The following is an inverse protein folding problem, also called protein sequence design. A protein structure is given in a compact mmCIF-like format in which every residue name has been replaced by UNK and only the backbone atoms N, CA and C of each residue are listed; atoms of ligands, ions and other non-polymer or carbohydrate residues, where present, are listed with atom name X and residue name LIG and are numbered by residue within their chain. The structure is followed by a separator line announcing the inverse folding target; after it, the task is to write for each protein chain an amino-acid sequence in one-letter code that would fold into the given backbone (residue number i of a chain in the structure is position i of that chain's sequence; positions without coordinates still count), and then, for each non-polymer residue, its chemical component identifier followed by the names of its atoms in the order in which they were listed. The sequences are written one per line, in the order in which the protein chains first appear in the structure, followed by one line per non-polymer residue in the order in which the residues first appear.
data_IF_206964616664
#
_entry.id   IF_206964616664
#
_cell.length_a   1.000
_cell.length_b   1.000
_cell.length_c   1.000
_cell.angle_alpha   90.00
_cell.angle_beta   90.00
_cell.angle_gamma   90.00
#
_symmetry.space_group_name_H-M   'P 1'
#
loop_
_entity.id
_entity.type
_entity.pdbx_description
1 polymer ?
#
# COMPACT_ATOMS: atom_id res chain seq x y z
N UNK A 1 -11.67 14.11 -13.39
CA UNK A 1 -11.34 14.29 -11.94
C UNK A 1 -10.33 13.61 -11.56
N UNK A 2 -9.40 14.19 -10.54
CA UNK A 2 -8.17 12.83 -10.23
C UNK A 2 -8.88 11.90 -8.81
N UNK A 3 -7.83 10.96 -8.92
CA UNK A 3 -8.12 10.25 -8.16
C UNK A 3 -8.43 10.60 -6.60
N UNK A 4 -9.34 10.01 -5.81
CA UNK A 4 -9.76 10.44 -4.01
C UNK A 4 -8.34 10.40 -3.55
N UNK A 5 -7.15 10.05 -3.60
CA UNK A 5 -6.44 10.10 -2.80
C UNK A 5 -4.97 10.67 -2.87
N UNK A 6 -5.01 11.56 -4.81
CA UNK A 6 -3.74 11.97 -5.80
C UNK A 6 -3.19 13.00 -4.51
N UNK A 7 -1.83 12.60 -4.79
CA UNK A 7 -0.71 13.45 -3.93
C UNK A 7 -0.88 13.15 -2.62
N UNK A 8 -1.27 11.62 -1.81
CA UNK A 8 -1.11 11.55 -0.60
C UNK A 8 -0.16 10.58 -0.59
N UNK A 9 0.75 10.41 0.67
CA UNK A 9 1.20 9.30 1.10
C UNK A 9 0.56 8.55 2.18
N UNK A 10 0.76 7.33 1.81
CA UNK A 10 0.12 6.34 2.98
C UNK A 10 0.85 5.34 3.78
N UNK A 11 1.25 5.35 4.65
CA UNK A 11 2.32 4.07 5.79
C UNK A 11 1.23 3.25 5.52
N UNK A 12 1.91 1.78 5.04
CA UNK A 12 1.28 0.59 5.74
C UNK A 12 1.59 -0.11 6.73
N UNK A 13 1.58 -0.45 7.52
CA UNK A 13 2.44 -1.73 8.42
C UNK A 13 1.77 -3.12 7.91
N UNK A 14 2.27 -4.33 8.00
CA UNK A 14 1.74 -5.49 7.56
C UNK A 14 1.69 -5.55 6.10
N UNK A 15 1.92 -4.65 5.20
CA UNK A 15 1.84 -4.89 4.08
C UNK A 15 2.25 -6.33 3.17
N UNK A 16 2.39 -6.86 3.97
CA UNK A 16 3.26 -7.86 3.08
C UNK A 16 2.13 -9.40 2.61
N UNK A 17 0.82 -8.85 3.31
CA UNK A 17 -0.16 -10.43 2.91
C UNK A 17 -1.75 -9.66 3.45
N UNK A 18 -2.58 -10.56 3.32
CA UNK A 18 -3.36 -10.29 4.03
C UNK A 18 -4.12 -8.89 3.55
N UNK A 19 -5.01 -8.58 5.06
CA UNK A 19 -5.90 -7.27 4.98
C UNK A 19 -4.44 -6.08 4.72
N UNK A 20 -3.60 -6.63 4.99
CA UNK A 20 -2.53 -4.44 5.10
C UNK A 20 -2.23 -4.76 3.54
N UNK A 21 -1.99 -6.18 2.68
CA UNK A 21 -1.23 -6.38 1.59
C UNK A 21 -2.63 -5.31 0.57
N UNK A 22 -4.01 -6.07 0.70
CA UNK A 22 -4.89 -5.73 0.45
C UNK A 22 -5.30 -3.98 0.29
N UNK A 23 -5.27 -3.50 1.75
CA UNK A 23 -5.32 -2.26 1.76
C UNK A 23 -4.10 -1.43 0.90
N UNK A 24 -2.73 -1.79 1.13
CA UNK A 24 -1.55 -0.92 0.41
C UNK A 24 -1.94 -1.05 -1.07
N UNK A 25 -2.98 -2.06 -1.80
CA UNK A 25 -3.27 -2.02 -3.18
C UNK A 25 -3.97 -0.99 -3.30
N UNK A 26 -5.59 -1.03 -2.66
CA UNK A 26 -6.65 -0.50 -2.88
C UNK A 26 -6.06 0.99 -2.56
N UNK A 27 -5.39 1.71 -1.18
CA UNK A 27 -5.25 2.58 -1.72
C UNK A 27 -4.12 3.46 -2.62
N UNK A 28 -3.40 2.46 -3.51
CA UNK A 28 -2.26 2.99 -4.53
C UNK A 28 -3.39 2.90 -5.77
N UNK A 29 -4.32 2.48 -5.86
CA UNK A 29 -5.64 2.50 -7.18
C UNK A 29 -6.31 3.72 -6.83
N UNK A 30 -6.70 4.29 -5.42
CA UNK A 30 -6.79 5.69 -5.16
C UNK A 30 -6.00 6.28 -5.37
N UNK A 31 -4.90 6.81 -5.73
CA UNK A 31 -3.63 7.12 -5.93
C UNK A 31 -3.03 7.54 -5.33
N UNK A 32 -3.05 7.23 -3.97
CA UNK A 32 -1.76 7.16 -3.05
C UNK A 32 -0.56 6.97 -3.46
N UNK A 33 0.75 7.43 -3.04
CA UNK A 33 1.68 6.86 -3.10
C UNK A 33 2.18 6.05 -1.47
N UNK A 34 2.56 4.68 -2.15
CA UNK A 34 2.38 3.79 -0.93
C UNK A 34 4.05 3.50 -0.20
N UNK A 35 4.24 3.93 0.96
CA UNK A 35 5.67 3.65 1.88
C UNK A 35 4.54 1.80 2.30
N UNK A 36 5.21 0.89 2.55
CA UNK A 36 4.79 -0.40 2.75
C UNK A 36 6.07 -1.20 3.83
N UNK A 37 5.72 -1.44 5.32
CA UNK A 37 6.31 -2.00 5.99
C UNK A 37 5.31 -3.61 6.45
N UNK A 38 6.58 -4.04 6.58
CA UNK A 38 6.74 -6.00 6.90
C UNK A 38 8.01 -6.29 7.31
N UNK A 39 7.83 -7.48 8.32
CA UNK A 39 9.13 -8.25 8.45
C UNK A 39 9.75 -8.81 7.51
N UNK A 40 9.18 -9.36 6.60
CA UNK A 40 9.99 -10.47 5.80
C UNK A 40 9.98 -10.25 4.08
N UNK A 41 10.62 -9.82 3.63
CA UNK A 41 11.18 -8.29 2.17
C UNK A 41 10.47 -9.43 1.40
N UNK A 42 10.79 -10.68 1.00
CA UNK A 42 9.93 -11.30 0.29
C UNK A 42 8.58 -11.12 -0.65
N UNK A 43 7.44 -10.92 0.85
CA UNK A 43 6.24 -10.79 1.13
C UNK A 43 5.76 -9.40 0.62
N UNK A 44 6.97 -8.08 0.70
CA UNK A 44 7.05 -6.82 0.10
C UNK A 44 7.53 -6.90 -1.64
N UNK A 45 8.39 -7.60 -1.88
CA UNK A 45 8.60 -7.90 -3.33
C UNK A 45 7.68 -8.23 -3.92
N UNK A 46 6.43 -9.15 -3.48
CA UNK A 46 5.33 -9.50 -4.47
C UNK A 46 4.20 -8.35 -4.22
N UNK A 47 4.19 -7.20 -3.34
CA UNK A 47 3.52 -5.92 -3.30
C UNK A 47 3.80 -5.15 -4.68
#
# INVERSE_FOLDING_TARGET
MPPPLAGRVALVTGASRGIGYATAVALAEAGAHIVAIARTVGGLEEL
#
